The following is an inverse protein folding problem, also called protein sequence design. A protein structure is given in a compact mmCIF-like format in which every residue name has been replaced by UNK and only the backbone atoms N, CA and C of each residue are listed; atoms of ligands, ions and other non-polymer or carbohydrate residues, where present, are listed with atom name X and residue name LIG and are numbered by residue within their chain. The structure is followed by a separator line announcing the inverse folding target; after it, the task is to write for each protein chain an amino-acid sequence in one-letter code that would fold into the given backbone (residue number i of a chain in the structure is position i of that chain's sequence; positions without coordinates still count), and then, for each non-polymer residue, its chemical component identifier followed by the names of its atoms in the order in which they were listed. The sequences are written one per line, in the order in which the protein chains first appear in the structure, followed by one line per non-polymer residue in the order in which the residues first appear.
data_IF_002155565050
#
_entry.id   IF_002155565050
#
_cell.length_a   1.000
_cell.length_b   1.000
_cell.length_c   1.000
_cell.angle_alpha   90.00
_cell.angle_beta   90.00
_cell.angle_gamma   90.00
#
_symmetry.space_group_name_H-M   'P 1'
#
loop_
_entity.id
_entity.type
_entity.pdbx_description
1 polymer ?
#
# COMPACT_ATOMS: atom_id res chain seq x y z
N UNK A 1 10.37 -22.53 -5.33
CA UNK A 1 9.60 -20.93 -5.96
C UNK A 1 10.84 -20.34 -6.02
N UNK A 2 11.26 -19.84 -7.29
CA UNK A 2 12.42 -18.92 -6.96
C UNK A 2 12.13 -17.45 -7.03
N UNK A 3 11.85 -17.01 -6.02
CA UNK A 3 11.91 -14.88 -5.46
C UNK A 3 12.93 -14.19 -6.96
N UNK A 4 12.66 -13.66 -7.86
CA UNK A 4 14.08 -12.93 -8.04
C UNK A 4 13.96 -11.48 -7.53
N UNK A 5 15.45 -11.17 -7.56
CA UNK A 5 15.71 -9.75 -6.99
C UNK A 5 15.04 -8.62 -6.56
N UNK A 6 14.25 -8.60 -8.25
CA UNK A 6 12.95 -7.48 -8.36
C UNK A 6 11.83 -7.79 -7.76
N UNK A 7 11.30 -9.14 -7.75
CA UNK A 7 10.08 -9.20 -6.99
C UNK A 7 10.53 -9.22 -5.23
N UNK A 8 11.39 -9.53 -4.55
CA UNK A 8 12.03 -9.51 -3.41
C UNK A 8 12.05 -8.08 -3.00
N UNK A 9 12.68 -6.85 -3.72
CA UNK A 9 12.78 -5.97 -3.37
C UNK A 9 11.25 -5.31 -3.02
N UNK A 10 10.51 -5.68 -4.55
CA UNK A 10 9.12 -4.77 -4.32
C UNK A 10 8.27 -5.33 -2.89
N UNK A 11 8.46 -7.15 -2.56
CA UNK A 11 8.24 -7.31 -1.46
C UNK A 11 8.65 -6.30 -0.15
N UNK A 12 9.75 -6.02 0.31
CA UNK A 12 10.26 -5.21 0.77
C UNK A 12 10.01 -3.89 1.01
N UNK A 13 10.08 -2.85 -0.11
CA UNK A 13 9.37 -1.69 -0.20
C UNK A 13 7.97 -1.83 0.27
N UNK A 14 6.85 -2.68 0.19
CA UNK A 14 5.57 -2.97 0.07
C UNK A 14 5.51 -2.78 2.03
N UNK A 15 6.80 -3.95 2.33
CA UNK A 15 7.02 -3.95 3.55
C UNK A 15 7.45 -2.63 4.30
N UNK A 16 8.08 -1.58 3.57
CA UNK A 16 8.63 -0.67 4.19
C UNK A 16 7.39 0.43 4.40
N UNK A 17 6.72 0.25 3.55
CA UNK A 17 5.45 1.71 3.24
C UNK A 17 4.45 1.23 4.18
N UNK A 18 4.14 -0.08 4.49
CA UNK A 18 3.14 -0.51 5.86
C UNK A 18 3.55 -0.19 7.15
N UNK A 19 5.14 -0.35 7.39
CA UNK A 19 5.96 -0.16 8.51
C UNK A 19 5.53 1.70 8.83
N UNK A 20 5.71 2.41 7.79
CA UNK A 20 5.24 3.98 7.79
C UNK A 20 3.85 4.42 8.35
N UNK A 21 3.09 3.68 7.65
CA UNK A 21 1.85 3.41 8.25
C UNK A 21 1.26 3.30 9.25
N UNK A 22 1.98 2.05 10.07
CA UNK A 22 2.10 1.59 11.13
C UNK A 22 2.51 3.00 12.70
N UNK A 23 3.86 3.33 11.83
CA UNK A 23 4.05 4.54 12.58
C UNK A 23 3.14 5.75 12.26
N UNK A 24 2.58 6.27 11.53
CA UNK A 24 1.99 7.18 11.20
C UNK A 24 0.26 7.00 11.94
N UNK A 25 -0.06 5.71 11.74
CA UNK A 25 -1.33 5.18 12.61
C UNK A 25 -1.28 5.67 13.94
N UNK A 26 -0.37 4.77 14.76
CA UNK A 26 0.26 4.80 15.53
C UNK A 26 0.69 6.30 16.74
N UNK A 27 0.88 7.37 15.76
CA UNK A 27 1.32 8.89 16.19
C UNK A 27 -0.01 9.51 15.87
N UNK A 28 -1.22 9.03 15.03
CA UNK A 28 -2.25 9.48 15.11
C UNK A 28 -3.35 9.52 16.28
N UNK A 29 -2.82 8.21 16.92
CA UNK A 29 -3.62 7.45 18.00
C UNK A 29 -3.22 7.94 19.17
N UNK A 30 -1.85 8.13 19.92
CA UNK A 30 -0.75 8.21 20.81
C UNK A 30 -0.82 9.87 20.86
N UNK A 31 -0.75 10.61 19.99
CA UNK A 31 0.00 11.81 19.89
C UNK A 31 -0.53 12.42 18.76
N UNK A 32 -1.96 13.27 18.98
CA UNK A 32 -2.94 13.14 17.76
C UNK A 32 -2.45 14.81 17.16
N UNK A 33 -1.86 15.58 17.99
CA UNK A 33 -1.67 16.78 17.74
C UNK A 33 -0.25 16.56 16.45
N UNK A 34 0.46 16.08 17.12
CA UNK A 34 2.25 15.67 16.48
C UNK A 34 1.79 15.16 15.29
N UNK A 35 0.09 13.91 14.96
CA UNK A 35 -0.29 13.37 13.50
C UNK A 35 -0.44 14.36 12.75
N UNK A 36 -1.33 15.75 13.23
CA UNK A 36 -1.67 16.30 12.52
C UNK A 36 -0.61 17.08 11.88
N UNK A 37 -0.09 18.08 12.74
CA UNK A 37 1.48 18.93 12.35
C UNK A 37 2.09 17.97 11.28
N UNK A 38 2.43 16.85 11.39
CA UNK A 38 3.20 15.86 10.38
C UNK A 38 2.50 15.88 9.11
N UNK A 39 1.32 15.44 9.52
CA UNK A 39 0.08 15.48 7.88
C UNK A 39 0.39 16.93 7.24
N UNK A 40 0.65 18.09 7.70
CA UNK A 40 1.28 19.27 7.10
C UNK A 40 -0.47 19.87 7.51
N UNK A 41 -1.73 19.73 8.28
CA UNK A 41 -2.83 20.58 8.68
C UNK A 41 -2.74 21.46 10.31
N UNK A 42 -3.61 21.90 10.31
CA UNK A 42 -3.45 22.78 11.71
C UNK A 42 -5.13 23.11 12.20
N UNK A 43 -5.57 22.68 12.85
CA UNK A 43 -6.67 22.80 13.50
C UNK A 43 -6.40 23.17 14.42
N UNK A 44 -7.51 24.08 15.29
CA UNK A 44 -7.56 23.49 16.50
C UNK A 44 -8.62 22.89 17.26
N UNK A 45 -8.38 21.56 17.58
CA UNK A 45 -8.85 20.79 17.72
C UNK A 45 -10.10 21.19 19.43
N UNK A 46 -9.56 21.75 20.12
CA UNK A 46 -10.22 21.97 21.69
C UNK A 46 -10.53 20.51 22.32
N UNK A 47 -9.63 19.99 22.50
CA UNK A 47 -9.09 18.67 22.80
C UNK A 47 -9.42 17.71 22.16
N UNK A 48 -10.66 17.85 21.26
CA UNK A 48 -11.27 16.91 20.80
C UNK A 48 -10.63 15.59 19.67
N UNK A 49 -10.08 14.82 19.58
CA UNK A 49 -9.16 14.18 18.51
C UNK A 49 -10.27 13.07 18.40
N UNK A 50 -11.43 12.95 18.16
CA UNK A 50 -11.75 11.77 17.40
C UNK A 50 -11.71 11.21 16.15
N UNK A 51 -11.85 12.80 15.83
CA UNK A 51 -11.88 12.37 13.47
C UNK A 51 -10.19 11.78 13.99
N UNK A 52 -8.93 12.42 14.79
CA UNK A 52 -7.44 12.22 14.39
C UNK A 52 -7.31 10.57 14.96
N UNK A 53 -8.15 9.83 16.06
CA UNK A 53 -7.77 8.53 16.23
C UNK A 53 -8.72 7.32 15.06
N UNK A 54 -9.39 7.80 14.33
CA UNK A 54 -10.21 7.02 13.26
C UNK A 54 -9.26 7.17 12.54
N UNK A 55 -8.72 8.13 11.82
CA UNK A 55 -7.49 8.45 10.89
C UNK A 55 -6.46 7.02 11.43
N UNK A 56 -5.42 7.39 12.65
CA UNK A 56 -4.60 6.66 13.17
C UNK A 56 -5.26 4.82 13.34
N UNK A 57 -6.43 4.39 13.25
CA UNK A 57 -7.01 2.89 13.29
C UNK A 57 -6.98 2.73 12.21
N UNK A 58 -7.23 3.73 10.81
CA UNK A 58 -7.29 3.31 9.58
C UNK A 58 -5.67 2.95 8.81
N UNK A 59 -4.92 4.08 9.07
CA UNK A 59 -3.69 4.28 8.77
C UNK A 59 -2.86 2.65 9.16
N UNK A 60 -3.07 2.77 10.70
CA UNK A 60 -2.71 1.34 11.55
C UNK A 60 -2.92 -0.05 11.00
N UNK A 61 -4.47 -0.31 10.36
CA UNK A 61 -5.09 -1.49 9.51
C UNK A 61 -4.26 -1.30 8.46
N UNK A 62 -4.13 -0.52 7.87
CA UNK A 62 -3.85 -0.67 6.51
C UNK A 62 -2.36 -0.91 6.51
N UNK A 63 -1.42 -0.28 6.66
CA UNK A 63 0.42 -0.31 7.27
C UNK A 63 0.18 -2.19 7.70
N UNK A 64 -0.83 -2.67 8.77
CA UNK A 64 -0.71 -4.03 9.03
C UNK A 64 -0.95 -5.09 7.78
N UNK A 65 -2.04 -4.26 6.68
CA UNK A 65 -2.13 -5.50 6.17
C UNK A 65 -1.21 -5.72 4.71
N UNK A 66 -0.35 -4.34 4.83
CA UNK A 66 0.88 -4.02 3.58
C UNK A 66 1.88 -5.15 4.25
N UNK A 67 2.29 -5.09 5.85
CA UNK A 67 3.41 -5.59 5.74
C UNK A 67 3.19 -7.25 6.37
N UNK A 68 2.08 -7.36 6.37
CA UNK A 68 1.53 -8.77 6.64
C UNK A 68 1.50 -9.57 4.88
N UNK A 69 0.65 -9.02 3.71
CA UNK A 69 1.12 -9.87 2.32
C UNK A 69 2.52 -9.33 2.19
N UNK A 70 3.22 -8.65 2.28
CA UNK A 70 4.69 -8.58 2.04
C UNK A 70 5.39 -9.80 2.92
N UNK A 71 5.37 -9.64 3.89
CA UNK A 71 6.07 -10.72 4.76
C UNK A 71 5.45 -12.39 4.36
N UNK A 72 3.72 -12.40 3.89
CA UNK A 72 3.62 -13.66 3.22
C UNK A 72 3.94 -14.08 1.97
N UNK A 73 4.57 -12.70 0.94
CA UNK A 73 4.99 -13.05 -0.11
C UNK A 73 3.87 -12.93 -1.70
N UNK A 74 2.65 -12.29 -0.57
CA UNK A 74 1.28 -12.50 -1.61
C UNK A 74 0.98 -11.20 -2.63
N UNK A 75 1.92 -11.96 -3.62
CA UNK A 75 1.65 -10.84 -4.97
C UNK A 75 0.91 -10.00 -5.54
N UNK A 76 -0.55 -10.68 -5.94
CA UNK A 76 -1.65 -9.90 -6.35
C UNK A 76 -2.61 -9.08 -4.69
N UNK A 77 -2.59 -9.92 -4.11
CA UNK A 77 -3.13 -9.06 -2.87
C UNK A 77 -2.45 -7.75 -2.37
N UNK A 78 -1.17 -7.76 -2.48
CA UNK A 78 -0.07 -7.03 -2.38
C UNK A 78 0.10 -5.87 -3.23
N UNK A 79 -0.28 -6.36 -4.24
CA UNK A 79 -0.54 -5.33 -5.68
C UNK A 79 -1.75 -4.86 -5.64
N UNK A 80 -3.06 -4.90 -5.38
CA UNK A 80 -4.73 -4.80 -4.54
C UNK A 80 -4.39 -3.51 -4.03
N UNK A 81 -3.80 -4.16 -2.90
CA UNK A 81 -3.97 -3.29 -1.46
C UNK A 81 -2.98 -1.68 -2.02
N UNK A 82 -1.73 -2.07 -2.65
CA UNK A 82 -1.13 -0.82 -2.90
C UNK A 82 -1.76 0.04 -3.72
N UNK A 83 -2.49 -0.77 -4.72
CA UNK A 83 -2.87 0.29 -6.03
C UNK A 83 -4.12 0.80 -5.16
N UNK A 84 -5.15 0.15 -4.70
CA UNK A 84 -6.64 0.84 -4.06
C UNK A 84 -6.30 1.82 -3.27
N UNK A 85 -4.94 1.64 -2.09
CA UNK A 85 -4.45 2.35 -1.29
C UNK A 85 -3.79 3.31 -1.25
N UNK A 86 -3.43 3.55 -2.66
CA UNK A 86 -3.02 4.90 -3.28
C UNK A 86 -3.65 6.23 -3.47
N UNK A 87 -5.13 5.94 -3.58
CA UNK A 87 -6.25 6.92 -3.10
C UNK A 87 -6.00 7.40 -2.21
N UNK A 88 -5.61 6.82 -1.12
CA UNK A 88 -5.40 7.45 0.63
C UNK A 88 -4.57 8.29 0.17
N UNK A 89 -3.35 8.50 0.07
CA UNK A 89 -2.53 9.56 -0.42
C UNK A 89 -3.15 10.89 -1.58
N UNK A 90 -3.49 10.07 -2.67
CA UNK A 90 -3.80 10.96 -3.22
C UNK A 90 -4.80 12.21 -2.77
N UNK A 91 -5.51 11.21 -1.92
CA UNK A 91 -6.64 11.87 -0.89
C UNK A 91 -6.09 13.50 -0.19
N UNK A 92 -5.23 12.41 0.80
CA UNK A 92 -4.43 13.33 1.57
C UNK A 92 -3.97 14.42 1.00
N UNK A 93 -3.23 14.49 0.16
CA UNK A 93 -2.80 15.94 -0.90
C UNK A 93 -3.15 16.51 -1.33
N UNK A 94 -4.74 16.32 -1.51
CA UNK A 94 -5.62 17.22 -1.81
C UNK A 94 -6.21 18.11 -0.40
N UNK A 95 -6.40 17.23 0.10
CA UNK A 95 -7.04 17.50 1.96
C UNK A 95 -5.91 18.62 2.20
N UNK A 96 -4.70 18.25 2.36
CA UNK A 96 -3.35 19.27 2.36
C UNK A 96 -3.52 20.70 1.79
N UNK A 97 -4.16 20.54 0.56
CA UNK A 97 -3.72 21.90 -0.86
C UNK A 97 -4.95 22.67 -0.24
N UNK A 98 -5.87 22.01 0.15
CA UNK A 98 -7.57 22.64 -0.02
C UNK A 98 -7.96 23.12 1.59
N UNK A 99 -6.93 22.51 2.55
CA UNK A 99 -7.19 23.05 4.15
C UNK A 99 -6.80 24.57 4.19
N UNK A 100 -7.64 25.57 4.88
CA UNK A 100 -6.97 26.35 5.30
C UNK A 100 -5.89 26.56 6.03
N UNK A 101 -4.72 27.62 6.16
CA UNK A 101 -3.70 27.21 6.98
C UNK A 101 -2.71 26.27 7.10
N UNK A 102 -2.82 25.35 6.31
CA UNK A 102 -2.08 24.22 5.98
C UNK A 102 -0.44 24.40 5.75
N UNK A 103 0.73 23.54 5.60
CA UNK A 103 1.75 23.61 5.08
C UNK A 103 1.72 23.03 3.66
N UNK A 104 1.23 23.44 2.63
CA UNK A 104 0.75 23.23 1.06
C UNK A 104 2.20 22.41 0.81
N UNK A 105 3.88 22.71 1.28
CA UNK A 105 4.97 21.74 1.22
C UNK A 105 5.12 20.46 1.57
N UNK A 106 3.90 20.44 2.89
CA UNK A 106 3.66 18.88 2.85
C UNK A 106 2.98 18.00 1.59
N UNK A 107 2.27 18.63 0.85
CA UNK A 107 2.08 17.74 -0.25
C UNK A 107 2.78 16.56 -0.99
N UNK A 108 4.35 17.00 -1.24
CA UNK A 108 5.71 16.19 -2.03
C UNK A 108 5.39 15.07 -0.99
N UNK A 109 5.11 14.91 0.46
CA UNK A 109 5.16 13.50 0.86
C UNK A 109 4.26 12.61 0.43
N UNK A 110 3.00 13.28 0.11
CA UNK A 110 1.63 12.62 0.40
C UNK A 110 1.60 11.94 -1.77
N UNK A 111 2.39 12.77 -2.35
CA UNK A 111 2.58 12.79 -4.21
C UNK A 111 3.92 11.30 -3.80
N UNK A 112 4.75 11.52 -3.11
CA UNK A 112 5.63 10.82 -3.08
C UNK A 112 5.02 8.88 -2.91
N UNK A 113 4.26 9.23 -1.95
CA UNK A 113 3.74 8.05 -1.66
C UNK A 113 2.63 7.36 -2.48
N UNK A 114 1.71 8.18 -2.56
CA UNK A 114 1.10 7.85 -4.52
C UNK A 114 1.54 7.20 -5.13
N UNK A 115 3.02 7.42 -5.80
CA UNK A 115 2.98 7.55 -7.01
C UNK A 115 4.24 5.96 -6.76
N UNK A 116 4.94 5.85 -5.89
CA UNK A 116 5.64 4.86 -5.32
C UNK A 116 4.44 3.53 -4.75
N UNK A 117 3.43 3.67 -4.29
CA UNK A 117 2.63 2.87 -4.04
C UNK A 117 2.03 2.43 -5.29
N UNK A 118 1.39 3.14 -6.44
CA UNK A 118 0.74 3.06 -7.53
C UNK A 118 1.88 2.25 -8.91
N UNK A 119 3.47 2.95 -8.44
CA UNK A 119 4.03 2.18 -9.35
C UNK A 119 4.31 0.64 -8.95
N UNK A 120 4.82 0.49 -7.36
CA UNK A 120 4.93 -1.00 -6.88
C UNK A 120 3.49 -1.36 -7.28
N UNK A 121 2.25 -1.29 -7.15
CA UNK A 121 1.20 -1.72 -7.80
C UNK A 121 1.03 -2.13 -9.03
N UNK A 122 1.67 -1.26 -10.14
CA UNK A 122 1.93 -1.84 -11.28
C UNK A 122 2.96 -2.93 -11.57
N UNK A 123 3.91 -2.55 -11.21
CA UNK A 123 4.93 -4.12 -10.91
C UNK A 123 4.20 -5.18 -10.74
N UNK A 124 3.60 -5.34 -9.51
CA UNK A 124 3.47 -6.47 -8.88
C UNK A 124 2.01 -7.04 -9.54
N UNK A 125 1.25 -6.33 -10.17
CA UNK A 125 -0.32 -6.58 -10.97
C UNK A 125 0.13 -7.45 -12.49
N UNK A 126 1.28 -6.44 -13.13
CA UNK A 126 1.74 -6.64 -14.13
C UNK A 126 3.01 -7.91 -14.42
N UNK A 127 3.38 -8.18 -13.22
CA UNK A 127 4.44 -9.33 -13.59
C UNK A 127 3.68 -10.60 -14.05
N UNK A 128 4.79 -11.73 -14.48
CA UNK A 128 3.87 -13.00 -14.87
C UNK A 128 3.73 -13.49 -13.68
N UNK A 129 2.43 -14.32 -13.41
CA UNK A 129 2.03 -14.81 -12.17
C UNK A 129 3.56 -15.77 -11.66
N UNK A 130 4.06 -15.97 -10.39
CA UNK A 130 5.27 -17.04 -10.48
C UNK A 130 4.78 -18.43 -10.16
N UNK A 131 4.10 -19.04 -11.40
CA UNK A 131 4.32 -20.15 -11.38
C UNK A 131 2.75 -21.27 -11.73
N UNK A 132 1.76 -20.45 -12.32
CA UNK A 132 0.69 -20.86 -12.49
C UNK A 132 0.15 -21.22 -13.83
N UNK A 133 0.69 -22.62 -14.48
CA UNK A 133 -0.03 -22.47 -15.90
C UNK A 133 -1.47 -22.42 -16.08
N UNK A 134 -1.96 -21.74 -17.11
CA UNK A 134 -3.63 -21.18 -17.05
C UNK A 134 -4.41 -22.22 -16.65
N UNK A 135 -5.44 -22.15 -15.84
CA UNK A 135 -6.98 -23.09 -15.99
C UNK A 135 -6.93 -23.84 -17.17
N UNK A 136 -6.80 -25.21 -17.06
CA UNK A 136 -7.26 -25.49 -17.79
C UNK A 136 -6.72 -26.28 -19.58
N UNK A 137 -5.59 -25.87 -19.56
CA UNK A 137 -4.40 -26.88 -20.82
C UNK A 137 -3.66 -27.78 -20.25
N UNK A 138 -4.42 -28.63 -19.64
CA UNK A 138 -3.28 -29.85 -19.96
C UNK A 138 -2.78 -30.03 -21.38
N UNK A 139 -0.93 -30.45 -21.31
CA UNK A 139 -0.47 -30.83 -22.50
C UNK A 139 -1.69 -31.67 -22.89
N UNK A 140 -2.33 -31.78 -24.25
CA UNK A 140 -2.90 -32.72 -24.49
C UNK A 140 -2.00 -33.94 -24.89
N UNK A 141 -1.62 -35.22 -24.18
CA UNK A 141 -1.39 -36.24 -24.33
C UNK A 141 -1.73 -36.30 -26.10
N UNK A 142 -1.10 -36.18 -27.06
CA UNK A 142 -1.44 -36.84 -28.20
C UNK A 142 -1.19 -38.04 -27.76
N UNK A 143 -1.86 -39.19 -27.68
CA UNK A 143 -1.92 -40.74 -27.79
C UNK A 143 -2.52 -41.26 -28.94
N UNK A 144 -1.18 -40.99 -30.01
CA UNK A 144 -1.31 -41.71 -31.54
C UNK A 144 -2.12 -42.95 -31.07
N UNK A 145 -2.66 -43.06 -32.62
CA UNK A 145 -3.16 -44.75 -32.49
C UNK A 145 -1.82 -45.67 -32.72
N UNK A 146 -1.93 -46.74 -31.21
CA UNK A 146 -1.25 -48.12 -31.38
C UNK A 146 -1.59 -48.85 -32.49
N UNK A 147 -1.11 -49.06 -33.74
CA UNK A 147 -1.35 -49.82 -34.77
C UNK A 147 -1.37 -50.90 -33.90
N UNK A 148 -2.30 -52.34 -34.47
CA UNK A 148 -2.50 -53.35 -34.01
C UNK A 148 -3.59 -53.81 -34.89
#
# INVERSE_FOLDING_TARGET
MQINSSLRATFGLGALIGLGLLFIGGRFWLAPEAGEQGFGIAVNEAGNYAFHRIKGVRDFSTGLLLVTFSLLQWKKPLGILLLVGSLIPAADAFIVWSSPGSNSSAMWIHGLTFLTSGGLAYFLLKGPDSGEPAPGKQPVTENAPRKG
#
